data_IF_165520181056
#
_entry.id   IF_165520181056
#
_cell.length_a   1.000
_cell.length_b   1.000
_cell.length_c   1.000
_cell.angle_alpha   90.00
_cell.angle_beta   90.00
_cell.angle_gamma   90.00
#
_symmetry.space_group_name_H-M   'P 1'
#
loop_
_entity.id
_entity.type
_entity.pdbx_description
1 polymer ?
#
# COMPACT_ATOMS: atom_id res chain seq x y z
N UNK A 1 -19.86 39.68 -36.63
CA UNK A 1 -18.13 39.76 -35.73
C UNK A 1 -18.88 38.45 -34.76
N UNK A 2 -20.53 38.91 -33.61
CA UNK A 2 -20.49 37.65 -32.29
C UNK A 2 -20.13 36.25 -32.70
N UNK A 3 -19.99 35.81 -34.60
CA UNK A 3 -20.47 34.51 -34.35
C UNK A 3 -18.18 33.75 -34.27
N UNK A 4 -17.45 34.84 -34.56
CA UNK A 4 -16.02 34.61 -34.37
C UNK A 4 -15.56 34.66 -33.02
N UNK A 5 -16.27 35.32 -31.74
CA UNK A 5 -15.97 35.23 -30.96
C UNK A 5 -16.45 34.07 -29.98
N UNK A 6 -17.48 33.64 -30.03
CA UNK A 6 -18.24 32.43 -29.68
C UNK A 6 -17.47 31.40 -29.72
N UNK A 7 -17.03 31.41 -31.19
CA UNK A 7 -16.19 30.26 -31.24
C UNK A 7 -14.55 29.96 -30.91
N UNK A 8 -14.08 31.17 -30.81
CA UNK A 8 -12.79 31.29 -30.12
C UNK A 8 -12.97 30.84 -28.63
N UNK A 9 -14.48 31.11 -27.58
CA UNK A 9 -14.51 31.29 -26.29
C UNK A 9 -14.71 29.46 -26.18
N UNK A 10 -15.38 28.89 -27.44
CA UNK A 10 -15.39 27.37 -27.30
C UNK A 10 -13.96 26.54 -27.30
N UNK A 11 -13.77 27.42 -28.14
CA UNK A 11 -11.88 26.32 -28.62
C UNK A 11 -11.46 26.39 -27.06
N UNK A 12 -11.13 27.83 -26.38
CA UNK A 12 -10.57 28.03 -25.39
C UNK A 12 -10.56 27.03 -24.07
N UNK A 13 -12.21 26.88 -23.94
CA UNK A 13 -12.79 25.98 -22.91
C UNK A 13 -12.65 24.47 -23.10
N UNK A 14 -12.69 24.04 -24.15
CA UNK A 14 -12.16 22.54 -24.65
C UNK A 14 -10.71 22.63 -24.65
N UNK A 15 -10.29 23.77 -24.58
CA UNK A 15 -8.30 23.23 -24.24
C UNK A 15 -8.41 22.93 -22.84
N UNK A 16 -9.19 24.29 -22.12
CA UNK A 16 -9.00 24.21 -20.67
C UNK A 16 -9.49 22.77 -20.17
N UNK A 17 -10.49 22.51 -20.37
CA UNK A 17 -11.40 20.90 -19.95
C UNK A 17 -10.30 19.79 -20.70
N UNK A 18 -9.44 19.96 -21.06
CA UNK A 18 -8.52 19.02 -21.59
C UNK A 18 -7.41 18.61 -20.83
N UNK A 19 -7.20 19.98 -20.53
CA UNK A 19 -6.02 20.59 -19.47
C UNK A 19 -6.42 19.41 -18.80
N UNK A 20 -7.70 20.30 -18.00
CA UNK A 20 -8.02 19.31 -16.63
C UNK A 20 -8.05 18.20 -16.22
N UNK A 21 -8.45 17.33 -17.52
CA UNK A 21 -8.56 15.81 -17.49
C UNK A 21 -7.67 14.68 -17.39
N UNK A 22 -6.75 15.94 -18.34
CA UNK A 22 -5.50 14.99 -18.39
C UNK A 22 -4.61 14.99 -17.28
N UNK A 23 -5.06 16.25 -15.83
CA UNK A 23 -4.24 16.73 -15.00
C UNK A 23 -4.94 15.62 -14.12
N UNK A 24 -5.98 15.82 -13.86
CA UNK A 24 -6.88 14.92 -13.17
C UNK A 24 -6.56 13.07 -13.46
N UNK A 25 -6.37 12.61 -14.69
CA UNK A 25 -5.54 11.50 -15.06
C UNK A 25 -4.65 11.33 -14.26
N UNK A 26 -3.55 11.95 -14.32
CA UNK A 26 -2.36 11.89 -13.27
C UNK A 26 -1.94 11.73 -12.26
N UNK A 27 -3.13 12.62 -11.80
CA UNK A 27 -3.41 12.92 -10.13
C UNK A 27 -3.91 11.34 -9.68
N UNK A 28 -4.63 10.67 -10.48
CA UNK A 28 -5.29 9.38 -10.43
C UNK A 28 -4.51 8.27 -10.22
N UNK A 29 -3.80 8.42 -11.40
CA UNK A 29 -2.46 7.51 -10.83
C UNK A 29 -1.55 7.64 -9.68
N UNK A 30 -1.07 8.42 -9.40
CA UNK A 30 -0.71 9.05 -8.62
C UNK A 30 -0.55 8.42 -7.04
N UNK A 31 -2.19 8.98 -7.23
CA UNK A 31 -2.76 8.19 -6.06
C UNK A 31 -2.80 7.12 -5.70
N UNK A 32 -2.96 6.39 -6.82
CA UNK A 32 -3.10 4.71 -7.02
C UNK A 32 -1.68 4.22 -6.63
N UNK A 33 -1.10 4.48 -7.03
CA UNK A 33 0.69 3.93 -6.72
C UNK A 33 0.79 4.62 -5.59
N UNK A 34 0.63 5.69 -4.42
CA UNK A 34 0.90 5.93 -3.49
C UNK A 34 0.21 4.77 -2.39
N UNK A 35 -1.22 5.01 -2.45
CA UNK A 35 -1.53 3.86 -1.66
C UNK A 35 -1.02 2.79 -1.69
N UNK A 36 -1.11 1.81 -2.90
CA UNK A 36 -0.37 0.75 -2.95
C UNK A 36 1.09 0.47 -2.24
N UNK A 37 1.87 1.72 -2.56
CA UNK A 37 3.51 1.71 -2.11
C UNK A 37 2.89 1.90 -0.56
N UNK A 38 1.78 2.94 0.24
CA UNK A 38 1.93 2.73 1.61
C UNK A 38 1.43 1.05 2.11
N UNK A 39 0.83 0.57 1.42
CA UNK A 39 0.03 -0.82 1.94
C UNK A 39 1.68 -2.22 1.91
N UNK A 40 2.15 -1.23 0.47
CA UNK A 40 3.63 -2.54 0.60
C UNK A 40 4.30 -2.60 1.79
N UNK A 41 4.71 -1.15 2.32
CA UNK A 41 5.32 -0.95 2.97
C UNK A 41 5.00 -1.01 4.52
N UNK A 42 3.59 -0.81 4.68
CA UNK A 42 2.97 -1.72 5.84
C UNK A 42 2.92 -3.06 6.02
N UNK A 43 2.96 -3.89 4.73
CA UNK A 43 3.23 -5.06 5.37
C UNK A 43 4.90 -5.68 5.27
N UNK A 44 5.42 -4.95 4.83
CA UNK A 44 6.92 -5.15 4.94
C UNK A 44 7.20 -4.82 6.71
N UNK A 45 6.88 -3.79 7.10
CA UNK A 45 6.81 -3.41 8.47
C UNK A 45 6.29 -4.86 9.43
N UNK A 46 5.08 -5.07 8.90
CA UNK A 46 4.09 -6.29 9.78
C UNK A 46 4.59 -7.58 9.97
N UNK A 47 5.91 -7.91 8.46
CA UNK A 47 6.36 -9.16 8.30
C UNK A 47 7.83 -8.70 9.54
N UNK A 48 8.15 -8.02 9.20
CA UNK A 48 9.68 -7.74 10.46
C UNK A 48 9.33 -7.33 11.70
N UNK A 49 8.27 -7.13 12.07
CA UNK A 49 7.34 -7.32 13.28
C UNK A 49 7.74 -9.28 13.99
N UNK A 50 7.11 -9.85 12.93
CA UNK A 50 6.78 -11.25 12.69
C UNK A 50 8.48 -11.51 12.89
N UNK A 51 9.45 -11.24 12.09
CA UNK A 51 10.85 -12.49 12.09
C UNK A 51 11.59 -11.74 13.56
N UNK A 52 11.31 -10.52 13.99
CA UNK A 52 12.33 -10.18 15.29
C UNK A 52 11.69 -10.89 15.95
N UNK A 53 9.79 -10.98 16.35
CA UNK A 53 9.50 -11.64 17.74
C UNK A 53 9.96 -13.10 17.65
N UNK A 54 10.02 -13.65 16.45
CA UNK A 54 10.29 -15.34 15.75
C UNK A 54 11.55 -15.40 16.64
N UNK A 55 12.72 -14.51 15.98
CA UNK A 55 14.47 -14.50 16.58
C UNK A 55 14.43 -14.25 18.12
N UNK A 56 13.65 -13.70 18.68
CA UNK A 56 14.30 -13.85 19.87
C UNK A 56 13.46 -14.98 20.87
N UNK A 57 12.05 -15.90 19.83
CA UNK A 57 11.85 -16.65 20.27
C UNK A 57 13.23 -17.67 20.33
N UNK A 58 13.35 -18.00 19.29
CA UNK A 58 15.03 -18.19 19.14
C UNK A 58 15.86 -18.80 19.88
N UNK A 59 16.28 -17.00 19.78
CA UNK A 59 17.29 -16.96 20.82
C UNK A 59 16.85 -17.40 22.20
N UNK A 60 15.67 -17.52 22.95
CA UNK A 60 15.21 -17.65 24.39
C UNK A 60 15.37 -19.63 24.59
N UNK A 61 15.35 -20.06 23.56
CA UNK A 61 15.15 -21.47 23.26
C UNK A 61 17.12 -22.07 23.57
N UNK A 62 17.56 -21.07 22.50
CA UNK A 62 19.24 -21.29 22.45
C UNK A 62 19.71 -21.09 24.22
N UNK A 63 19.04 -20.28 24.71
CA UNK A 63 19.86 -19.68 26.07
C UNK A 63 19.34 -20.02 27.28
N UNK A 64 18.26 -20.36 26.89
CA UNK A 64 17.40 -21.18 28.39
C UNK A 64 16.44 -22.03 28.08
N UNK A 65 17.16 -22.97 28.59
CA UNK A 65 16.31 -24.63 28.56
C UNK A 65 15.41 -25.21 30.38
N UNK A 66 15.77 -24.58 31.30
CA UNK A 66 15.45 -25.24 32.60
C UNK A 66 14.16 -24.06 32.98
N UNK A 67 13.00 -24.16 32.21
CA UNK A 67 12.08 -23.89 32.39
C UNK A 67 11.88 -22.28 33.18
N UNK A 68 12.44 -21.70 33.64
CA UNK A 68 12.49 -20.77 34.85
C UNK A 68 11.83 -19.29 34.37
N UNK A 69 11.96 -19.68 32.95
CA UNK A 69 11.44 -18.21 32.25
C UNK A 69 10.36 -18.52 31.37
N UNK A 70 9.26 -19.78 31.69
CA UNK A 70 8.46 -19.99 30.52
C UNK A 70 7.08 -18.94 30.25
N UNK A 71 7.16 -17.92 31.56
CA UNK A 71 6.04 -17.15 31.09
C UNK A 71 6.97 -15.64 30.71
N UNK A 72 7.92 -15.69 30.21
CA UNK A 72 8.48 -15.15 29.14
C UNK A 72 8.05 -15.60 27.69
N UNK A 73 8.41 -16.70 27.59
CA UNK A 73 8.17 -17.80 26.44
C UNK A 73 7.06 -17.39 25.66
N UNK A 74 6.02 -17.97 26.89
CA UNK A 74 4.19 -17.90 26.33
C UNK A 74 3.91 -16.07 26.27
N UNK A 75 4.84 -15.46 26.58
CA UNK A 75 4.67 -14.01 26.29
C UNK A 75 4.97 -13.81 24.45
N UNK A 76 6.24 -14.13 24.29
CA UNK A 76 6.49 -14.02 23.22
C UNK A 76 5.95 -14.77 22.15
N UNK A 77 5.37 -16.05 22.33
CA UNK A 77 4.94 -16.99 21.64
C UNK A 77 3.14 -16.01 20.92
N UNK A 78 2.49 -15.63 22.57
CA UNK A 78 1.28 -14.87 22.16
C UNK A 78 1.50 -13.65 21.30
N UNK A 79 2.55 -12.55 21.37
CA UNK A 79 2.81 -11.70 20.45
C UNK A 79 3.48 -11.97 19.40
N UNK A 80 3.81 -13.32 19.13
CA UNK A 80 4.22 -13.70 17.54
C UNK A 80 3.46 -13.92 16.86
N UNK A 81 1.88 -14.56 17.71
CA UNK A 81 0.21 -14.86 17.36
C UNK A 81 -0.11 -13.65 16.91
N UNK A 82 -0.02 -12.64 17.68
CA UNK A 82 -0.50 -11.08 17.25
C UNK A 82 0.10 -10.87 16.51
N UNK A 83 1.24 -10.64 16.35
CA UNK A 83 1.57 -10.48 14.94
C UNK A 83 1.30 -10.91 13.51
N UNK A 84 1.71 -12.14 13.64
CA UNK A 84 1.06 -12.98 12.41
C UNK A 84 -0.74 -12.35 11.99
N UNK A 85 -1.11 -12.01 13.50
CA UNK A 85 -2.95 -11.89 12.66
C UNK A 85 -2.93 -10.45 11.89
N UNK A 86 -1.73 -9.45 12.70
CA UNK A 86 -1.82 -8.00 12.34
C UNK A 86 -1.10 -8.34 10.77
N UNK A 87 -0.58 -9.33 10.40
CA UNK A 87 0.56 -9.26 8.88
C UNK A 87 -0.40 -9.84 8.05
N UNK A 88 -1.81 -10.32 8.50
CA UNK A 88 -2.71 -11.44 7.39
C UNK A 88 -3.58 -10.41 7.51
N UNK A 89 -3.74 -8.95 8.41
CA UNK A 89 -4.99 -7.98 7.94
C UNK A 89 -4.13 -6.87 6.80
N UNK A 90 -3.00 -6.56 6.68
CA UNK A 90 -2.46 -5.91 6.11
C UNK A 90 -2.83 -6.91 4.46
N UNK A 91 -3.51 -5.98 3.82
CA UNK A 91 -4.11 -6.09 2.07
C UNK A 91 -3.72 -5.30 1.30
N UNK A 92 -2.49 -6.02 0.86
CA UNK A 92 -1.70 -5.31 -0.18
C UNK A 92 -2.33 -5.87 -1.63
N UNK A 93 -3.14 -4.78 -1.95
CA UNK A 93 -4.64 -5.42 -3.29
C UNK A 93 -3.53 -4.67 -4.84
N UNK A 94 -3.59 -5.06 -5.87
CA UNK A 94 -2.60 -5.15 -6.66
C UNK A 94 -3.46 -3.40 -7.71
N UNK A 95 -2.14 -3.07 -8.17
CA UNK A 95 -2.72 -2.04 -9.07
C UNK A 95 -3.79 -2.07 -10.24
N UNK A 96 -5.11 -1.80 -9.93
CA UNK A 96 -6.16 -1.90 -11.11
C UNK A 96 -5.73 -0.99 -11.84
N UNK A 97 -5.20 -1.17 -13.16
CA UNK A 97 -5.41 -0.61 -14.30
C UNK A 97 -6.55 -0.46 -15.20
N UNK A 98 -7.06 -1.52 -14.60
CA UNK A 98 -8.39 -1.37 -16.22
C UNK A 98 -9.20 -0.55 -15.52
N UNK A 99 -9.71 0.32 -14.18
CA UNK A 99 -9.89 1.25 -13.51
C UNK A 99 -9.75 2.32 -13.93
N UNK A 100 -8.26 2.51 -14.52
CA UNK A 100 -8.10 3.86 -15.23
C UNK A 100 -7.74 3.69 -16.74
N UNK A 101 -8.36 2.98 -17.28
CA UNK A 101 -9.17 3.21 -18.81
C UNK A 101 -7.45 2.61 -19.24
N UNK A 102 -6.49 2.59 -18.54
CA UNK A 102 -4.66 2.14 -19.55
C UNK A 102 -4.95 0.64 -19.51
N UNK A 103 -4.40 0.43 -20.88
CA UNK A 103 -4.18 -0.97 -21.22
C UNK A 103 -3.15 -1.34 -20.30
N UNK A 104 -3.10 -2.55 -20.04
CA UNK A 104 -2.39 -3.24 -19.22
C UNK A 104 -0.89 -3.21 -19.65
N UNK A 105 -0.02 -2.82 -19.18
CA UNK A 105 1.40 -2.19 -19.60
C UNK A 105 2.35 -3.88 -19.85
N UNK A 106 1.95 -4.69 -18.81
CA UNK A 106 2.98 -5.97 -18.57
C UNK A 106 2.01 -7.26 -18.72
N UNK A 107 2.38 -8.18 -19.29
CA UNK A 107 1.81 -9.42 -19.09
C UNK A 107 3.12 -10.65 -19.50
#
# INVERSE_FOLDING_TARGET
MAANQFHGSMLQEAYTSGMNDRTNHYRRILNMYRRFHEAVVANYDAEVEVYRIAGKLELFEDLFNDGFMNHVKDKLETELALAHARLSDVKVSNLDWEMLGEPQIWR
#
